data_IF_004399796129
#
_entry.id   IF_004399796129
#
_cell.length_a   1.000
_cell.length_b   1.000
_cell.length_c   1.000
_cell.angle_alpha   90.00
_cell.angle_beta   90.00
_cell.angle_gamma   90.00
#
_symmetry.space_group_name_H-M   'P 1'
#
loop_
_entity.id
_entity.type
_entity.pdbx_description
1 polymer ?
#
# COMPACT_ATOMS: atom_id res chain seq x y z
N UNK A 1 18.04 2.91 23.66
CA UNK A 1 18.27 1.61 24.42
C UNK A 1 17.21 2.06 25.48
N UNK A 2 16.24 0.90 26.12
CA UNK A 2 15.49 1.17 27.12
C UNK A 2 16.14 1.70 28.38
N UNK A 3 15.81 2.61 29.19
CA UNK A 3 16.47 2.72 30.54
C UNK A 3 15.33 2.63 31.45
N UNK A 4 13.95 2.69 31.25
CA UNK A 4 12.85 2.55 32.47
C UNK A 4 11.80 2.00 31.57
N UNK A 5 11.11 1.17 31.97
CA UNK A 5 9.67 0.08 31.73
C UNK A 5 8.78 0.74 32.70
N UNK A 6 7.73 0.95 32.56
CA UNK A 6 6.56 1.14 33.62
C UNK A 6 4.99 0.55 33.34
N UNK A 7 4.92 -0.35 33.96
CA UNK A 7 3.36 -1.17 33.32
C UNK A 7 2.44 -0.98 34.54
N UNK A 8 1.56 -0.73 34.56
CA UNK A 8 -0.08 -0.39 35.38
C UNK A 8 -1.07 -0.89 34.60
N UNK A 9 -1.87 -1.87 35.47
CA UNK A 9 -2.76 -2.79 35.49
C UNK A 9 -2.78 -3.83 34.07
N UNK A 10 -1.76 -4.48 34.22
CA UNK A 10 -1.61 -5.15 32.52
C UNK A 10 -1.16 -6.89 33.62
N UNK A 11 -2.39 -8.06 32.76
CA UNK A 11 -2.40 -8.82 33.48
C UNK A 11 -2.67 -9.18 35.19
N UNK A 12 -1.84 -9.87 35.87
CA UNK A 12 -1.65 -9.62 37.51
C UNK A 12 -1.13 -8.77 37.94
N UNK A 13 -0.05 -7.54 37.42
CA UNK A 13 0.80 -6.67 37.66
C UNK A 13 -0.35 -5.43 37.87
N UNK A 14 -0.91 -4.76 39.20
CA UNK A 14 -1.10 -3.41 39.47
C UNK A 14 -0.14 -2.20 39.20
N UNK A 15 1.06 -2.63 39.47
CA UNK A 15 1.97 -1.22 38.70
C UNK A 15 3.41 -2.34 39.28
N UNK A 16 4.60 -1.84 38.12
CA UNK A 16 5.71 -1.90 38.25
C UNK A 16 6.47 -1.29 37.83
N UNK A 17 7.90 -0.70 38.15
CA UNK A 17 8.72 -0.10 37.79
C UNK A 17 9.79 -0.48 37.22
N UNK A 18 10.21 -0.99 36.33
CA UNK A 18 11.82 -1.28 36.02
C UNK A 18 12.43 -0.35 35.69
N UNK A 19 14.12 -0.62 36.09
CA UNK A 19 15.42 -0.11 35.45
C UNK A 19 16.05 -0.45 34.80
N UNK A 20 16.68 -0.03 33.99
CA UNK A 20 17.35 -1.07 33.05
C UNK A 20 18.97 -0.50 33.02
N UNK A 21 19.61 -1.29 33.05
CA UNK A 21 21.54 -0.78 33.00
C UNK A 21 21.99 -0.75 31.54
N UNK A 22 22.61 -0.06 31.27
CA UNK A 22 23.59 -0.44 29.97
C UNK A 22 24.01 -2.23 30.04
N UNK A 23 24.08 -2.66 28.64
CA UNK A 23 24.37 -4.08 28.70
C UNK A 23 23.48 -4.99 29.40
N UNK A 24 23.90 -6.17 29.79
CA UNK A 24 23.40 -7.46 30.43
C UNK A 24 22.58 -6.94 31.61
N UNK A 25 21.18 -6.93 31.22
CA UNK A 25 20.34 -6.70 32.12
C UNK A 25 19.18 -8.39 32.60
N UNK A 26 19.46 -8.64 33.66
CA UNK A 26 18.87 -10.22 34.19
C UNK A 26 17.63 -10.38 35.05
N UNK A 27 16.85 -11.04 34.96
CA UNK A 27 15.24 -11.13 35.43
C UNK A 27 15.11 -11.94 36.05
N UNK A 28 15.42 -12.06 37.42
CA UNK A 28 15.23 -13.95 37.70
C UNK A 28 13.68 -13.53 38.67
N UNK A 29 12.92 -15.29 38.85
CA UNK A 29 12.12 -14.94 39.45
C UNK A 29 11.31 -16.62 39.26
N UNK A 30 10.39 -16.80 39.93
CA UNK A 30 9.82 -18.04 39.98
C UNK A 30 8.92 -18.34 38.21
N UNK A 31 8.48 -19.17 37.98
CA UNK A 31 7.45 -19.33 36.66
C UNK A 31 6.14 -18.80 36.89
N UNK A 32 5.87 -18.22 36.25
CA UNK A 32 4.68 -17.63 35.73
C UNK A 32 4.29 -16.05 36.61
N UNK A 33 4.95 -15.83 37.32
CA UNK A 33 4.69 -14.54 38.11
C UNK A 33 5.55 -13.00 37.35
N UNK A 34 6.02 -13.42 36.55
CA UNK A 34 5.89 -11.68 36.02
C UNK A 34 6.88 -11.69 34.52
N UNK A 35 7.76 -12.00 34.56
CA UNK A 35 8.74 -12.55 33.59
C UNK A 35 7.74 -12.53 32.40
N UNK A 36 7.26 -13.15 31.82
CA UNK A 36 6.14 -13.69 30.61
C UNK A 36 5.47 -11.91 30.58
N UNK A 37 4.70 -11.41 31.35
CA UNK A 37 4.53 -9.98 31.76
C UNK A 37 5.17 -8.85 31.27
N UNK A 38 6.39 -8.50 31.70
CA UNK A 38 7.77 -7.92 31.05
C UNK A 38 7.70 -7.93 29.75
N UNK A 39 7.77 -9.04 29.13
CA UNK A 39 8.01 -9.43 27.58
C UNK A 39 6.72 -8.99 27.18
N UNK A 40 5.82 -9.42 27.30
CA UNK A 40 4.03 -8.79 26.66
C UNK A 40 4.32 -7.01 26.88
N UNK A 41 4.74 -6.72 27.87
CA UNK A 41 4.87 -5.23 27.91
C UNK A 41 5.33 -4.67 26.78
N UNK A 42 6.95 -5.22 26.55
CA UNK A 42 7.22 -4.66 25.80
C UNK A 42 7.10 -5.09 23.92
N UNK A 43 6.45 -6.20 23.90
CA UNK A 43 5.77 -6.63 22.77
C UNK A 43 4.51 -5.77 22.60
N UNK A 44 3.77 -4.95 23.56
CA UNK A 44 2.76 -4.04 23.30
C UNK A 44 3.87 -2.76 22.56
N UNK A 45 4.73 -2.62 23.53
CA UNK A 45 5.62 -1.32 23.20
C UNK A 45 6.22 -1.42 21.21
N UNK A 46 6.36 -2.75 20.82
CA UNK A 46 7.01 -2.99 19.69
C UNK A 46 5.83 -2.70 19.09
N UNK A 47 4.65 -2.86 18.90
CA UNK A 47 3.36 -3.05 17.87
C UNK A 47 2.41 -3.53 17.83
N UNK A 48 2.94 -4.93 18.90
CA UNK A 48 2.45 -6.29 18.87
C UNK A 48 0.97 -6.13 18.84
N UNK A 49 0.31 -7.45 19.08
CA UNK A 49 -1.28 -7.60 18.75
C UNK A 49 -1.73 -7.21 20.26
N UNK A 50 -2.65 -6.60 20.85
CA UNK A 50 -3.47 -6.38 22.51
C UNK A 50 -4.51 -7.35 22.29
N UNK A 51 -5.17 -8.10 23.29
CA UNK A 51 -6.52 -8.02 23.73
C UNK A 51 -6.75 -7.57 25.13
N UNK A 52 -7.86 -7.31 24.69
CA UNK A 52 -8.80 -6.80 26.09
C UNK A 52 -8.34 -8.03 27.24
N UNK A 53 -8.16 -9.10 27.06
CA UNK A 53 -7.66 -9.81 27.94
C UNK A 53 -6.38 -9.80 29.12
N UNK A 54 -5.47 -8.84 28.27
CA UNK A 54 -4.56 -8.31 29.57
C UNK A 54 -4.83 -7.30 30.15
N UNK A 55 -5.97 -6.76 30.23
CA UNK A 55 -6.12 -5.93 31.21
C UNK A 55 -6.66 -6.34 32.35
N UNK A 56 -6.12 -5.53 33.93
CA UNK A 56 -6.27 -6.56 34.41
C UNK A 56 -7.44 -6.61 35.54
N UNK A 57 -8.03 -8.08 36.03
CA UNK A 57 -9.46 -7.82 36.46
C UNK A 57 -9.44 -6.79 37.63
N UNK A 58 -11.18 -6.27 37.19
CA UNK A 58 -11.25 -4.39 38.13
C UNK A 58 -10.82 -3.54 38.03
N UNK A 59 -9.74 -3.31 36.67
CA UNK A 59 -9.18 -1.87 35.73
C UNK A 59 -10.10 -2.03 34.97
N UNK A 60 -9.99 -0.90 34.62
CA UNK A 60 -10.67 0.12 32.78
C UNK A 60 -9.72 -0.17 31.54
N UNK A 61 -8.44 -0.04 32.11
CA UNK A 61 -7.15 0.47 31.19
C UNK A 61 -5.77 -0.31 31.85
N UNK A 62 -4.85 -1.04 30.70
CA UNK A 62 -3.87 -1.28 30.78
C UNK A 62 -2.98 -0.38 30.69
N UNK A 63 -1.86 0.04 31.18
CA UNK A 63 -0.80 1.23 30.14
C UNK A 63 0.48 0.56 30.50
N UNK A 64 1.24 0.48 28.97
CA UNK A 64 2.76 0.40 29.30
C UNK A 64 3.32 1.61 28.72
N UNK A 65 4.58 1.60 29.46
CA UNK A 65 5.34 3.11 29.26
C UNK A 65 6.67 2.72 28.91
N UNK A 66 7.19 3.42 28.02
CA UNK A 66 8.62 3.01 28.55
C UNK A 66 9.61 4.59 27.91
N UNK A 67 10.58 4.71 28.90
CA UNK A 67 11.60 5.58 28.10
C UNK A 67 12.82 4.83 27.96
N UNK A 68 13.07 5.67 26.63
CA UNK A 68 14.01 5.25 25.41
C UNK A 68 15.02 6.52 25.31
N UNK A 69 16.71 5.63 25.76
CA UNK A 69 17.60 6.97 25.03
C UNK A 69 18.07 6.99 23.59
N UNK A 70 17.83 7.39 23.23
CA UNK A 70 18.33 7.54 21.57
C UNK A 70 19.46 7.73 21.51
N UNK A 71 20.66 8.59 21.88
CA UNK A 71 21.70 9.40 21.25
C UNK A 71 22.52 8.02 20.68
N UNK A 72 22.16 6.56 21.10
CA UNK A 72 22.87 5.88 20.25
C UNK A 72 22.60 4.98 19.15
N UNK A 73 21.35 5.97 18.62
CA UNK A 73 20.47 5.05 18.05
C UNK A 73 20.05 5.85 16.41
N UNK A 74 20.60 6.42 15.57
CA UNK A 74 20.67 7.67 14.80
C UNK A 74 19.61 7.23 14.02
N UNK A 75 19.55 6.27 13.56
CA UNK A 75 18.71 5.57 12.24
C UNK A 75 16.83 5.78 13.11
N UNK A 76 16.84 5.61 14.21
CA UNK A 76 16.05 5.95 15.11
C UNK A 76 15.20 7.31 15.43
N UNK A 77 16.51 7.91 15.26
CA UNK A 77 16.56 9.91 15.81
C UNK A 77 15.88 10.39 13.68
N UNK A 78 16.35 9.58 13.21
CA UNK A 78 15.93 10.11 11.56
C UNK A 78 14.55 9.93 11.54
N UNK A 79 13.98 8.68 11.93
CA UNK A 79 12.66 8.52 11.29
C UNK A 79 11.74 9.11 12.38
N UNK A 80 12.11 9.49 13.53
CA UNK A 80 11.83 10.18 14.67
C UNK A 80 11.24 11.46 13.94
N UNK A 81 11.95 12.22 13.65
CA UNK A 81 12.65 13.36 13.05
C UNK A 81 11.67 13.44 11.62
N UNK A 82 11.55 12.85 11.35
CA UNK A 82 10.10 12.93 9.38
C UNK A 82 8.90 12.83 10.04
N UNK A 83 8.81 12.30 11.27
CA UNK A 83 7.29 12.17 11.48
C UNK A 83 7.11 13.37 12.68
N UNK A 84 7.91 14.63 13.27
CA UNK A 84 7.79 15.27 14.03
C UNK A 84 7.48 15.03 14.88
N UNK A 85 7.99 13.15 15.97
CA UNK A 85 8.49 12.67 17.26
C UNK A 85 9.64 13.01 17.78
N UNK A 86 10.19 14.15 17.90
CA UNK A 86 11.62 14.27 18.48
C UNK A 86 11.40 14.17 19.78
N UNK A 87 12.75 13.53 20.71
CA UNK A 87 13.02 13.41 21.76
C UNK A 87 13.44 14.43 22.04
N UNK A 88 12.90 14.34 23.61
CA UNK A 88 13.28 15.89 24.42
C UNK A 88 14.56 15.49 25.06
N UNK A 89 15.61 15.80 25.17
CA UNK A 89 17.07 15.42 25.89
C UNK A 89 17.52 14.47 25.90
N UNK A 90 16.98 13.83 24.33
CA UNK A 90 17.42 12.73 24.12
C UNK A 90 17.07 11.51 24.90
N UNK A 91 15.65 11.68 25.24
CA UNK A 91 15.19 10.74 25.76
C UNK A 91 13.37 10.69 24.77
N UNK A 92 12.97 9.66 24.80
CA UNK A 92 12.14 9.14 24.06
C UNK A 92 11.38 8.77 25.03
N UNK A 93 9.97 8.94 25.68
CA UNK A 93 8.59 8.32 25.76
C UNK A 93 7.70 7.73 24.75
N UNK A 94 7.49 6.42 24.92
CA UNK A 94 6.64 5.40 24.49
C UNK A 94 5.15 5.38 25.22
N UNK A 95 4.75 5.06 25.05
CA UNK A 95 3.30 4.63 25.66
C UNK A 95 2.43 3.77 24.95
N UNK A 96 1.73 3.00 25.63
CA UNK A 96 0.39 2.16 24.90
C UNK A 96 -0.56 2.29 26.05
N UNK A 97 -1.83 2.39 25.97
CA UNK A 97 -2.84 1.87 26.48
C UNK A 97 -3.79 0.99 25.67
N UNK A 98 -4.26 0.08 26.59
CA UNK A 98 -5.61 -1.22 26.03
C UNK A 98 -6.49 -1.00 27.34
N UNK A 99 -7.89 -0.75 26.59
CA UNK A 99 -8.97 -0.31 26.83
C UNK A 99 -9.79 -2.03 27.23
N UNK A 100 -10.84 -2.13 28.53
CA UNK A 100 -11.28 -3.58 28.80
C UNK A 100 -12.54 -3.57 27.09
N UNK A 101 -12.66 -2.16 26.51
CA UNK A 101 -13.75 -2.57 25.75
C UNK A 101 -12.60 -2.82 23.91
N UNK A 102 -11.54 -3.06 24.05
CA UNK A 102 -10.37 -3.54 23.20
C UNK A 102 -9.90 -2.61 22.50
N UNK A 103 -10.17 -1.12 22.50
CA UNK A 103 -9.59 0.23 22.28
C UNK A 103 -8.15 0.01 22.71
N UNK A 104 -7.01 0.19 21.88
CA UNK A 104 -5.68 0.47 21.94
C UNK A 104 -5.23 1.51 21.82
N UNK A 105 -4.65 2.56 21.97
CA UNK A 105 -3.73 3.90 21.87
C UNK A 105 -2.42 4.24 22.06
N UNK A 106 -1.86 4.44 21.10
CA UNK A 106 -0.50 4.91 21.15
C UNK A 106 0.47 6.35 21.27
N UNK A 107 1.19 6.96 22.29
CA UNK A 107 1.66 7.75 21.99
C UNK A 107 3.34 7.65 21.84
N UNK A 108 4.01 8.18 20.96
CA UNK A 108 5.25 8.90 21.19
C UNK A 108 5.72 10.01 21.38
N UNK A 109 6.78 10.61 22.34
CA UNK A 109 7.35 11.88 22.65
C UNK A 109 5.76 13.25 22.89
N UNK A 110 4.99 12.28 23.42
CA UNK A 110 4.00 13.01 24.07
C UNK A 110 2.56 12.98 23.23
N UNK A 111 2.95 12.30 21.88
CA UNK A 111 1.80 12.84 20.75
C UNK A 111 1.23 11.41 20.59
N UNK A 112 -0.23 11.36 20.26
CA UNK A 112 -1.04 10.35 19.88
C UNK A 112 -0.37 9.66 18.22
N UNK A 113 -0.43 8.74 18.29
CA UNK A 113 0.20 8.01 16.99
C UNK A 113 -0.61 6.30 16.84
N UNK A 114 -0.87 5.96 15.45
CA UNK A 114 -1.35 4.98 14.92
C UNK A 114 -0.60 4.02 15.54
N UNK A 115 -0.65 2.91 15.96
CA UNK A 115 -0.30 1.56 16.40
C UNK A 115 0.61 1.01 16.08
N UNK A 116 0.72 1.38 14.34
CA UNK A 116 1.55 0.45 13.16
C UNK A 116 2.60 1.79 13.13
N UNK A 117 2.39 2.60 13.78
CA UNK A 117 3.86 3.81 14.00
C UNK A 117 4.77 3.16 14.96
N UNK A 118 4.58 2.09 15.98
CA UNK A 118 5.16 1.63 16.97
C UNK A 118 6.06 0.42 16.45
N UNK A 119 5.40 -0.20 15.79
CA UNK A 119 5.60 -1.55 14.97
C UNK A 119 7.00 -1.03 14.10
N UNK A 120 6.56 0.22 13.16
CA UNK A 120 7.32 1.04 11.91
C UNK A 120 8.91 0.95 12.89
N UNK A 121 8.71 2.09 14.20
CA UNK A 121 9.84 2.50 14.64
C UNK A 121 10.50 0.97 15.58
N UNK A 122 9.87 0.46 16.49
CA UNK A 122 10.66 -0.64 17.17
C UNK A 122 10.18 -2.38 17.27
N UNK A 123 9.37 -2.41 16.10
CA UNK A 123 9.18 -3.63 16.04
C UNK A 123 10.62 -4.49 15.15
N UNK A 124 11.83 -3.44 14.33
CA UNK A 124 12.90 -4.41 14.27
C UNK A 124 14.29 -3.98 15.16
N UNK A 125 13.53 -3.25 16.22
CA UNK A 125 14.56 -2.58 17.31
C UNK A 125 14.29 -3.34 18.37
N UNK A 126 13.74 -3.76 18.58
CA UNK A 126 13.29 -4.76 20.00
C UNK A 126 12.90 -5.77 19.54
N UNK A 127 14.23 -6.95 19.47
CA UNK A 127 13.69 -8.66 19.28
C UNK A 127 12.91 -9.07 20.62
N UNK A 128 12.22 -9.70 20.67
CA UNK A 128 11.50 -10.20 21.36
C UNK A 128 11.91 -12.09 21.25
N UNK A 129 12.81 -12.67 22.02
CA UNK A 129 13.24 -14.36 21.54
C UNK A 129 12.23 -15.06 22.48
N UNK A 130 10.96 -16.02 22.76
CA UNK A 130 10.22 -16.41 23.62
C UNK A 130 10.60 -17.83 23.30
N UNK A 131 10.02 -18.36 24.21
CA UNK A 131 10.54 -20.27 23.80
C UNK A 131 9.74 -21.16 22.90
N UNK A 132 9.67 -20.26 22.07
CA UNK A 132 8.77 -20.02 20.44
C UNK A 132 9.17 -19.92 19.44
N UNK A 133 10.60 -19.15 19.29
CA UNK A 133 11.01 -18.53 18.19
C UNK A 133 11.31 -17.04 18.50
N UNK A 134 12.63 -16.50 17.66
CA UNK A 134 12.74 -15.60 16.89
C UNK A 134 12.79 -14.94 15.67
N UNK A 135 11.62 -14.72 16.01
CA UNK A 135 10.49 -14.36 14.95
C UNK A 135 11.61 -13.92 13.46
N UNK A 136 12.73 -12.96 13.63
CA UNK A 136 12.93 -12.61 12.78
C UNK A 136 14.26 -13.72 11.85
N UNK A 137 14.39 -14.79 12.40
CA UNK A 137 15.26 -16.11 12.08
C UNK A 137 14.10 -17.11 11.00
N UNK A 138 12.60 -16.50 11.53
CA UNK A 138 11.99 -17.15 10.42
C UNK A 138 11.46 -16.82 9.41
N UNK A 139 11.70 -15.66 9.01
CA UNK A 139 11.53 -14.57 7.92
C UNK A 139 12.78 -14.76 7.00
N UNK A 140 12.52 -15.68 5.95
CA UNK A 140 13.69 -16.27 5.01
C UNK A 140 14.52 -14.64 4.20
N UNK A 141 13.24 -13.28 4.29
CA UNK A 141 13.63 -12.51 3.90
C UNK A 141 14.68 -11.60 4.57
N UNK A 142 14.84 -11.59 5.75
CA UNK A 142 16.06 -11.37 6.59
C UNK A 142 17.22 -12.07 6.64
N UNK A 143 17.10 -13.47 6.28
CA UNK A 143 18.70 -13.61 6.41
C UNK A 143 19.47 -13.37 5.46
N UNK A 144 19.30 -12.77 4.06
CA UNK A 144 20.51 -12.27 3.51
C UNK A 144 20.56 -10.57 4.13
N UNK A 145 19.49 -10.46 5.13
CA UNK A 145 20.36 -8.62 5.44
C UNK A 145 21.01 -9.19 6.69
N UNK A 146 20.47 -9.97 7.83
CA UNK A 146 21.68 -10.31 8.89
C UNK A 146 22.88 -10.71 8.09
N UNK A 147 23.31 -11.57 6.96
CA UNK A 147 24.62 -11.90 6.28
C UNK A 147 25.12 -10.67 6.08
N UNK A 148 25.03 -10.04 5.34
CA UNK A 148 24.81 -8.83 4.86
C UNK A 148 25.45 -7.90 5.98
N UNK A 149 24.79 -7.95 6.84
CA UNK A 149 25.07 -6.98 8.15
C UNK A 149 26.46 -7.51 8.94
N UNK A 150 26.40 -8.63 8.86
CA UNK A 150 27.23 -9.48 9.88
C UNK A 150 28.72 -9.28 8.88
N UNK A 151 28.68 -9.35 7.52
CA UNK A 151 29.50 -9.26 6.55
C UNK A 151 30.28 -7.88 6.44
N UNK A 152 29.33 -6.75 6.93
CA UNK A 152 29.98 -5.37 6.86
C UNK A 152 29.05 -4.84 5.68
N UNK A 153 28.76 -5.95 4.70
CA UNK A 153 28.32 -5.66 3.69
C UNK A 153 27.26 -4.26 3.16
N UNK A 154 26.52 -3.68 3.97
CA UNK A 154 25.44 -2.86 4.18
C UNK A 154 25.27 -1.70 3.04
N UNK A 155 26.37 -1.45 2.75
CA UNK A 155 26.61 -0.53 1.50
C UNK A 155 26.59 -0.79 0.77
N UNK A 156 27.14 -2.31 0.40
CA UNK A 156 26.68 -2.56 -0.92
C UNK A 156 25.70 -3.45 -1.53
N UNK A 157 25.07 -4.07 -0.33
CA UNK A 157 23.35 -4.00 -0.73
C UNK A 157 22.50 -2.80 -0.71
N UNK A 158 22.63 -1.54 -0.07
CA UNK A 158 21.99 -0.91 -0.72
C UNK A 158 22.43 -0.34 -1.97
N UNK A 159 23.71 -0.34 -2.68
CA UNK A 159 24.02 -0.02 -3.97
C UNK A 159 23.53 -0.84 -4.89
N UNK A 160 23.40 -2.35 -4.87
CA UNK A 160 22.68 -3.15 -5.56
C UNK A 160 21.43 -3.34 -5.69
N UNK A 161 20.59 -2.80 -4.50
CA UNK A 161 19.18 -1.92 -4.36
C UNK A 161 18.92 -1.58 -5.25
N UNK A 162 19.70 -0.14 -4.70
CA UNK A 162 19.57 1.26 -6.50
C UNK A 162 19.36 0.83 -7.31
N UNK A 163 20.81 0.06 -7.92
CA UNK A 163 20.80 -0.80 -9.19
C UNK A 163 19.65 -1.06 -9.76
N UNK A 164 19.13 -2.15 -9.12
CA UNK A 164 17.95 -2.94 -9.44
C UNK A 164 16.53 -2.18 -9.48
N UNK A 165 16.62 -1.22 -8.58
CA UNK A 165 15.26 -0.29 -8.73
C UNK A 165 15.24 0.48 -10.19
N UNK A 166 16.54 1.01 -10.43
CA UNK A 166 16.74 2.25 -11.80
C UNK A 166 16.70 0.64 -12.94
N UNK A 167 17.20 -0.25 -12.76
CA UNK A 167 16.91 -1.59 -14.00
C UNK A 167 15.55 -2.09 -14.00
N UNK A 168 14.92 -2.28 -13.35
CA UNK A 168 13.16 -2.63 -13.15
C UNK A 168 12.53 -1.15 -13.62
N UNK A 169 12.69 0.24 -13.45
CA UNK A 169 11.84 0.90 -13.98
C UNK A 169 12.26 1.50 -15.72
N UNK A 170 13.44 1.28 -15.77
CA UNK A 170 13.84 1.22 -17.05
C UNK A 170 13.37 0.60 -17.80
N UNK A 171 13.19 -0.90 -17.55
CA UNK A 171 12.57 -2.33 -18.16
C UNK A 171 11.47 -2.11 -18.26
N UNK A 172 10.55 -1.46 -17.29
CA UNK A 172 9.05 -0.81 -17.25
C UNK A 172 9.06 0.12 -18.22
N UNK A 173 9.60 1.27 -18.03
CA UNK A 173 9.63 2.09 -19.26
C UNK A 173 9.61 1.59 -20.85
N UNK A 174 10.70 0.95 -21.05
CA UNK A 174 10.80 0.25 -22.39
C UNK A 174 9.79 -1.00 -22.81
N UNK A 175 8.81 -1.27 -21.88
CA UNK A 175 8.12 -2.20 -22.23
C UNK A 175 6.59 -1.46 -22.38
N UNK A 176 6.66 -0.08 -22.04
CA UNK A 176 5.35 0.63 -22.22
C UNK A 176 5.92 1.18 -23.30
N UNK A 177 6.78 1.71 -24.07
CA UNK A 177 7.16 2.62 -25.45
C UNK A 177 7.13 1.36 -26.29
N UNK A 178 7.02 0.02 -25.83
CA UNK A 178 6.73 -1.24 -27.36
C UNK A 178 5.65 -1.59 -27.57
N UNK A 179 4.63 -1.56 -26.54
CA UNK A 179 3.53 -1.62 -26.35
C UNK A 179 2.89 -0.23 -26.88
N UNK A 180 3.07 1.46 -26.80
CA UNK A 180 3.00 2.27 -27.63
C UNK A 180 2.94 2.12 -29.23
N UNK A 181 4.24 1.61 -29.41
CA UNK A 181 4.27 1.21 -30.96
C UNK A 181 4.23 0.56 -31.75
N UNK A 182 3.38 -0.63 -31.04
CA UNK A 182 2.67 -1.53 -31.60
C UNK A 182 1.35 -1.40 -31.95
N UNK A 183 0.56 -0.61 -30.92
CA UNK A 183 -0.55 0.43 -31.22
C UNK A 183 -0.82 1.48 -32.12
N UNK A 184 0.27 2.21 -32.36
CA UNK A 184 0.69 3.36 -33.38
C UNK A 184 0.53 2.67 -34.71
N UNK A 185 1.13 1.08 -34.55
CA UNK A 185 1.37 0.67 -35.87
C UNK A 185 0.27 0.35 -36.46
N UNK A 186 -0.65 -0.48 -35.80
CA UNK A 186 -2.30 -1.10 -35.71
C UNK A 186 -3.11 0.35 -36.19
N UNK A 187 -3.25 1.14 -35.35
CA UNK A 187 -3.45 2.50 -35.48
C UNK A 187 -3.47 3.07 -36.79
N UNK A 188 -1.98 3.09 -37.64
CA UNK A 188 -1.39 3.42 -38.43
C UNK A 188 -2.06 2.44 -39.82
N UNK A 189 -2.21 1.24 -39.55
CA UNK A 189 -2.67 0.51 -40.70
C UNK A 189 -3.95 0.38 -41.17
N UNK A 190 -4.75 0.29 -39.78
CA UNK A 190 -6.20 0.58 -39.68
C UNK A 190 -6.72 2.19 -40.62
N UNK A 191 -5.90 3.09 -40.37
CA UNK A 191 -6.21 4.35 -41.38
C UNK A 191 -5.76 3.89 -42.41
N UNK A 192 -4.46 3.08 -42.98
CA UNK A 192 -4.21 3.32 -44.20
C UNK A 192 -5.43 2.40 -45.23
N UNK A 193 -5.40 1.23 -44.38
CA UNK A 193 -6.84 0.43 -45.05
C UNK A 193 -7.91 1.84 -45.07
N UNK A 194 -8.42 2.41 -44.22
CA UNK A 194 -9.86 3.51 -44.73
C UNK A 194 -9.47 4.44 -45.68
N UNK A 195 -8.23 4.82 -45.40
CA UNK A 195 -7.66 6.20 -46.64
C UNK A 195 -7.93 5.33 -48.11
N UNK A 196 -7.54 3.83 -48.49
CA UNK A 196 -7.60 2.77 -49.32
C UNK A 196 -8.49 3.13 -49.63
N UNK A 197 -9.85 2.43 -49.05
CA UNK A 197 -11.06 2.16 -49.54
C UNK A 197 -12.00 3.31 -49.84
N UNK A 198 -11.84 4.44 -49.29
CA UNK A 198 -12.74 6.01 -49.69
C UNK A 198 -11.78 6.30 -50.96
N UNK A 199 -10.38 6.08 -51.49
CA UNK A 199 -9.54 6.25 -52.73
C UNK A 199 -10.21 5.49 -53.14
N UNK A 200 -10.73 4.16 -53.41
CA UNK A 200 -11.03 3.33 -54.42
C UNK A 200 -12.64 3.39 -54.36
N UNK A 201 -13.28 4.18 -53.68
CA UNK A 201 -14.37 4.48 -53.80
C UNK A 201 -14.99 5.96 -54.73
N UNK A 202 -13.35 6.10 -55.29
CA UNK A 202 -13.73 7.64 -56.34
C UNK A 202 -14.67 8.25 -56.37
N UNK A 203 -14.79 9.13 -55.34
CA UNK A 203 -15.78 9.73 -54.84
C UNK A 203 -15.66 10.89 -55.21
N UNK A 204 -16.90 11.70 -56.14
CA UNK A 204 -16.57 13.33 -56.86
C UNK A 204 -17.33 14.25 -56.11
N UNK A 205 -16.83 15.08 -55.76
CA UNK A 205 -18.16 16.29 -54.82
C UNK A 205 -18.82 16.56 -55.88
N UNK A 206 -20.07 16.71 -54.88
CA UNK A 206 -21.29 16.79 -55.29
C UNK A 206 -21.85 15.48 -55.86
N UNK A 207 -21.51 14.14 -55.90
CA UNK A 207 -21.88 13.00 -57.00
C UNK A 207 -23.02 12.69 -55.99
N UNK A 208 -23.16 12.75 -54.25
CA UNK A 208 -24.53 12.68 -53.60
C UNK A 208 -25.14 13.21 -53.92
N UNK A 209 -25.06 14.61 -53.89
CA UNK A 209 -26.68 15.35 -54.65
C UNK A 209 -27.10 15.41 -55.95
N UNK A 210 -26.20 14.67 -56.98
CA UNK A 210 -26.17 14.33 -58.28
C UNK A 210 -27.23 13.03 -58.25
N UNK A 211 -27.05 12.29 -57.12
CA UNK A 211 -27.64 10.57 -57.41
C UNK A 211 -29.09 10.70 -56.71
N UNK A 212 -28.88 11.65 -55.15
CA UNK A 212 -30.01 12.41 -54.45
C UNK A 212 -31.40 12.72 -55.90
N UNK A 213 -31.03 13.62 -56.54
CA UNK A 213 -32.08 14.52 -57.17
C UNK A 213 -32.22 13.39 -58.32
N UNK A 214 -31.57 12.34 -59.12
CA UNK A 214 -31.41 11.37 -60.22
C UNK A 214 -32.38 10.30 -59.51
N UNK A 215 -32.30 9.87 -58.20
CA UNK A 215 -33.08 8.86 -57.04
C UNK A 215 -34.66 9.36 -57.05
N UNK A 216 -34.65 10.97 -57.10
CA UNK A 216 -36.45 11.63 -56.85
C UNK A 216 -36.46 11.70 -58.07
N UNK A 217 -36.02 12.08 -59.24
CA UNK A 217 -36.33 12.21 -60.72
C UNK A 217 -37.23 10.92 -60.90
N UNK A 218 -36.26 9.60 -60.78
CA UNK A 218 -36.61 8.08 -60.83
C UNK A 218 -37.97 7.78 -59.91
N UNK A 219 -37.91 8.07 -58.39
CA UNK A 219 -39.50 7.74 -58.11
C UNK A 219 -40.53 8.49 -58.81
N UNK A 220 -40.18 9.81 -58.91
CA UNK A 220 -41.39 10.22 -59.18
C UNK A 220 -41.37 9.98 -60.71
N UNK A 221 -40.92 9.57 -61.86
CA UNK A 221 -41.01 8.99 -62.97
C UNK A 221 -42.34 7.57 -63.07
N UNK A 222 -41.61 6.96 -61.95
CA UNK A 222 -42.16 5.39 -61.31
C UNK A 222 -43.79 5.81 -60.90
N UNK A 223 -43.73 6.93 -60.41
CA UNK A 223 -44.91 6.79 -59.62
C UNK A 223 -46.03 7.64 -60.95
N UNK A 224 -45.33 8.31 -61.34
CA UNK A 224 -46.40 8.85 -62.94
C UNK A 224 -46.45 7.90 -63.88
N UNK A 225 -45.49 6.81 -64.00
CA UNK A 225 -46.18 5.83 -64.90
C UNK A 225 -47.16 5.00 -64.38
N UNK A 226 -47.07 4.82 -62.96
CA UNK A 226 -48.38 3.95 -61.85
C UNK A 226 -49.95 4.92 -61.99
N UNK A 227 -49.65 5.75 -61.86
CA UNK A 227 -50.78 6.70 -62.31
C UNK A 227 -51.20 6.73 -63.78
N UNK A 228 -50.78 6.97 -64.63
CA UNK A 228 -51.18 6.89 -66.03
C UNK A 228 -51.55 5.78 -66.31
N UNK A 229 -50.78 4.40 -65.70
CA UNK A 229 -51.36 2.99 -65.95
C UNK A 229 -52.96 3.23 -65.50
N UNK A 230 -52.87 3.63 -64.16
CA UNK A 230 -54.32 3.16 -63.63
C UNK A 230 -55.30 4.56 -63.99
N UNK A 231 -54.83 5.25 -64.80
CA UNK A 231 -56.01 5.98 -65.39
C UNK A 231 -56.10 5.34 -66.78
N UNK A 232 -55.64 4.74 -67.92
CA UNK A 232 -54.97 4.31 -68.86
C UNK A 232 -56.30 3.27 -69.01
N UNK A 233 -55.68 2.25 -67.68
CA UNK A 233 -57.22 1.06 -67.31
C UNK A 233 -58.67 1.66 -66.87
N UNK A 234 -58.58 2.65 -66.04
CA UNK A 234 -59.51 3.20 -65.89
C UNK A 234 -60.62 4.37 -67.02
N UNK A 235 -59.97 4.36 -68.03
CA UNK A 235 -60.36 4.96 -69.42
C UNK A 235 -60.31 3.81 -70.57
N UNK A 236 -59.83 2.69 -70.41
CA UNK A 236 -60.43 1.69 -71.19
C UNK A 236 -60.90 0.34 -70.75
N UNK A 237 -61.61 0.68 -69.25
CA UNK A 237 -61.97 -0.16 -68.84
C UNK A 237 -63.48 -0.62 -69.66
N UNK A 238 -63.77 -1.66 -69.95
CA UNK A 238 -64.79 -2.10 -70.95
C UNK A 238 -65.87 -2.33 -70.13
N UNK A 239 -67.07 -2.02 -69.84
CA UNK A 239 -68.53 -2.35 -69.59
C UNK A 239 -68.28 -4.05 -69.76
#
# INVERSE_FOLDING_TARGET
MIERLRIRDLAIVEAAEITFGPGLNALTGETGAGKSIVLGALALLAGGRADAAIVRAGAEEARVEAVFRTGRLPALEAALRERGLDPEDGELIVSRSVSRSGRSRASVAGRLVPVSILAELFGDRLEISSQHESQRLRRSESHGLLLDAFGGLLERRAAVTRGHEVLRRLRAERAALLADAAERARRRDFLAFQVGEIDAAGLVPGELDALAAEHARLAHAEELRGAAATAAGALSGDT
#
